data_IF_198213158921
#
_entry.id   IF_198213158921
#
_cell.length_a   1.000
_cell.length_b   1.000
_cell.length_c   1.000
_cell.angle_alpha   90.00
_cell.angle_beta   90.00
_cell.angle_gamma   90.00
#
_symmetry.space_group_name_H-M   'P 1'
#
loop_
_entity.id
_entity.type
_entity.pdbx_description
1 polymer ?
#
# COMPACT_ATOMS: atom_id res chain seq x y z
N UNK A 1 13.56 3.24 15.75
CA UNK A 1 13.58 2.32 14.87
C UNK A 1 12.40 1.06 14.79
N UNK A 2 11.61 0.80 13.75
CA UNK A 2 10.20 -0.44 13.45
C UNK A 2 11.20 -1.28 12.95
N UNK A 3 11.48 -2.69 13.50
CA UNK A 3 11.85 -3.70 12.60
C UNK A 3 10.72 -4.00 12.06
N UNK A 4 11.00 -4.78 10.77
CA UNK A 4 10.03 -5.56 10.29
C UNK A 4 10.17 -7.03 10.14
N UNK A 5 10.56 -8.04 10.68
CA UNK A 5 10.65 -9.31 10.49
C UNK A 5 9.82 -10.03 9.66
N UNK A 6 9.78 -10.94 8.52
CA UNK A 6 9.99 -11.29 7.70
C UNK A 6 9.94 -12.91 7.85
N UNK A 7 8.73 -13.27 8.02
CA UNK A 7 8.63 -15.00 8.40
C UNK A 7 8.92 -16.19 6.70
N UNK A 8 9.45 -17.11 6.43
CA UNK A 8 9.45 -17.60 5.18
C UNK A 8 8.22 -17.49 4.24
N UNK A 9 8.06 -17.28 3.21
CA UNK A 9 7.07 -17.53 2.25
C UNK A 9 6.28 -18.42 2.12
N UNK A 10 5.18 -18.56 1.82
CA UNK A 10 4.23 -20.03 1.06
C UNK A 10 4.62 -20.41 -0.01
N UNK A 11 5.53 -19.86 -0.84
CA UNK A 11 5.84 -20.34 -2.05
C UNK A 11 7.40 -19.05 -2.27
N UNK A 12 8.50 -19.78 -2.55
CA UNK A 12 9.38 -19.08 -2.76
C UNK A 12 9.48 -18.78 -4.74
N UNK A 13 8.45 -19.17 -5.52
CA UNK A 13 8.19 -19.31 -7.07
C UNK A 13 7.15 -18.61 -7.22
N UNK A 14 6.88 -17.41 -7.81
CA UNK A 14 5.61 -16.90 -8.82
C UNK A 14 5.48 -17.36 -9.99
N UNK A 15 4.75 -18.31 -10.61
CA UNK A 15 4.77 -19.11 -11.81
C UNK A 15 3.60 -18.66 -12.70
N UNK A 16 2.76 -17.23 -12.17
CA UNK A 16 1.65 -16.97 -12.44
C UNK A 16 1.12 -15.88 -12.49
N UNK A 17 0.71 -15.00 -13.06
CA UNK A 17 0.70 -13.47 -12.38
C UNK A 17 -0.45 -13.10 -11.87
N UNK A 18 -1.23 -13.86 -11.79
CA UNK A 18 -2.79 -14.31 -10.52
C UNK A 18 -2.62 -14.88 -9.50
N UNK A 19 -0.87 -15.32 -9.16
CA UNK A 19 -0.61 -16.33 -8.21
C UNK A 19 -0.23 -15.39 -6.62
N UNK A 20 -0.95 -15.90 -5.73
CA UNK A 20 -0.55 -15.18 -4.29
C UNK A 20 0.54 -15.59 -4.07
N UNK A 21 1.24 -14.66 -3.59
CA UNK A 21 2.38 -14.37 -2.45
C UNK A 21 2.35 -13.94 -1.35
N UNK A 22 2.10 -15.08 -0.32
CA UNK A 22 1.92 -14.65 1.41
C UNK A 22 3.06 -14.70 2.61
N UNK A 23 3.41 -13.86 2.64
CA UNK A 23 4.43 -14.27 3.53
C UNK A 23 3.48 -13.22 5.42
N UNK A 24 4.11 -14.08 6.88
CA UNK A 24 3.95 -13.39 7.63
C UNK A 24 5.07 -12.25 7.99
N UNK A 25 4.54 -11.50 8.89
CA UNK A 25 5.16 -10.41 8.80
C UNK A 25 4.92 -9.92 10.49
N UNK A 26 5.81 -9.52 11.03
CA UNK A 26 6.23 -9.21 12.99
C UNK A 26 6.31 -7.98 12.79
N UNK A 27 6.08 -6.84 12.94
CA UNK A 27 5.99 -5.13 13.55
C UNK A 27 6.71 -4.92 14.73
N UNK A 28 7.68 -5.05 14.78
CA UNK A 28 8.24 -4.80 16.70
C UNK A 28 8.85 -2.98 16.18
N UNK A 29 7.98 -2.10 16.71
CA UNK A 29 7.87 -1.02 17.11
C UNK A 29 7.60 -0.46 18.39
N UNK A 30 8.63 0.58 18.54
CA UNK A 30 7.97 1.41 20.20
C UNK A 30 7.09 2.33 19.65
N UNK A 31 6.05 2.45 20.03
CA UNK A 31 5.10 3.25 20.08
C UNK A 31 3.43 2.62 20.81
N UNK A 32 2.99 3.33 21.11
CA UNK A 32 1.86 3.44 22.02
C UNK A 32 0.81 2.08 21.48
N UNK A 33 0.12 1.19 22.59
CA UNK A 33 -0.50 0.83 21.84
C UNK A 33 -1.88 1.39 20.96
N UNK A 34 -2.71 0.77 20.33
CA UNK A 34 -3.87 1.51 20.13
C UNK A 34 -2.92 2.27 18.49
N UNK A 35 -1.79 2.38 18.44
CA UNK A 35 -1.41 2.51 17.24
C UNK A 35 -1.39 2.31 15.67
N UNK A 36 -2.16 3.16 15.01
CA UNK A 36 -2.67 2.17 13.36
C UNK A 36 -1.43 2.44 12.49
N UNK A 37 -1.02 0.93 12.10
CA UNK A 37 -0.14 1.05 10.62
C UNK A 37 -0.56 0.43 9.44
N UNK A 38 -0.40 1.19 8.06
CA UNK A 38 -0.81 0.38 6.70
C UNK A 38 0.35 -0.05 6.43
N UNK A 39 0.07 -1.61 5.63
CA UNK A 39 0.91 -2.54 5.16
C UNK A 39 1.07 -2.46 3.50
N UNK A 40 2.29 -2.29 3.13
CA UNK A 40 2.18 -2.46 1.60
C UNK A 40 2.90 -3.81 1.12
N UNK A 41 3.04 -4.56 0.22
CA UNK A 41 3.86 -5.73 0.08
C UNK A 41 4.32 -5.01 -1.48
N UNK A 42 5.53 -5.63 -1.25
CA UNK A 42 6.52 -4.40 -2.32
C UNK A 42 7.58 -5.48 -3.37
N UNK A 43 7.17 -5.99 -4.69
CA UNK A 43 8.30 -6.42 -5.10
C UNK A 43 9.22 -5.18 -5.42
N UNK A 44 10.69 -5.41 -5.97
CA UNK A 44 11.69 -4.54 -6.41
C UNK A 44 12.94 -6.01 -6.94
N UNK A 45 13.30 -5.05 -8.21
CA UNK A 45 14.84 -5.86 -8.31
C UNK A 45 15.78 -5.38 -7.64
N UNK A 46 16.88 -6.09 -7.09
CA UNK A 46 18.13 -5.84 -6.51
C UNK A 46 18.74 -4.51 -7.47
N UNK A 47 19.23 -3.45 -6.72
CA UNK A 47 20.03 -2.12 -7.03
C UNK A 47 18.79 -1.13 -7.62
N UNK A 48 17.79 -1.61 -7.88
CA UNK A 48 16.33 -0.64 -7.85
C UNK A 48 15.79 -0.23 -6.64
N UNK A 49 15.64 0.79 -7.08
CA UNK A 49 14.20 1.69 -5.91
C UNK A 49 12.88 1.75 -6.35
N UNK A 50 12.83 0.94 -7.04
CA UNK A 50 11.68 0.95 -7.93
C UNK A 50 10.71 -0.27 -7.47
N UNK A 51 9.23 -0.20 -7.10
CA UNK A 51 8.82 -0.60 -5.84
C UNK A 51 7.21 -1.08 -7.51
N UNK A 52 6.94 -2.46 -7.52
CA UNK A 52 5.84 -2.79 -8.29
C UNK A 52 4.60 -3.75 -7.46
N UNK A 53 3.91 -4.17 -7.98
CA UNK A 53 2.77 -5.51 -7.26
C UNK A 53 1.44 -4.66 -7.15
N UNK A 54 0.73 -5.95 -6.45
CA UNK A 54 -0.31 -5.57 -5.96
C UNK A 54 -0.58 -6.01 -4.67
N UNK A 55 -1.13 -5.23 -3.57
CA UNK A 55 -1.30 -5.60 -2.40
C UNK A 55 -2.78 -6.12 -1.60
N UNK A 56 -3.22 -7.30 -1.26
CA UNK A 56 -4.81 -7.30 -1.02
C UNK A 56 -4.42 -6.77 0.37
N UNK A 57 -5.62 -5.88 0.38
CA UNK A 57 -6.58 -5.30 1.74
C UNK A 57 -7.47 -5.79 2.39
N UNK A 58 -7.91 -6.92 2.24
CA UNK A 58 -8.90 -7.96 3.28
C UNK A 58 -10.37 -7.78 1.27
N UNK A 59 -9.93 -6.96 0.75
CA UNK A 59 -11.72 -6.70 0.21
C UNK A 59 -11.16 -6.58 -1.58
N UNK A 60 -10.02 -6.34 -1.99
CA UNK A 60 -9.73 -6.47 -3.16
C UNK A 60 -8.05 -6.08 -3.50
N UNK A 61 -7.51 -6.39 -4.74
CA UNK A 61 -5.86 -5.60 -4.78
C UNK A 61 -6.08 -4.39 -5.41
N UNK A 62 -5.07 -4.16 -4.35
CA UNK A 62 -4.84 -2.95 -4.71
C UNK A 62 -3.13 -2.12 -5.34
N UNK A 63 -2.79 -1.48 -6.06
CA UNK A 63 -1.84 -1.22 -6.78
C UNK A 63 -1.45 0.27 -6.53
N UNK A 64 -2.06 0.82 -5.94
CA UNK A 64 -2.03 2.42 -5.35
C UNK A 64 -3.09 3.44 -6.25
N UNK A 65 -2.61 4.48 -6.32
CA UNK A 65 -1.23 5.16 -6.08
C UNK A 65 -1.56 5.40 -4.24
N UNK A 66 -0.10 5.27 -3.83
CA UNK A 66 -0.27 4.80 -2.47
C UNK A 66 0.57 6.15 -1.85
N UNK A 67 0.79 7.37 -2.31
CA UNK A 67 1.50 8.70 -1.72
C UNK A 67 0.23 9.65 -1.79
N UNK A 68 -0.82 9.79 -2.46
CA UNK A 68 -1.77 10.67 -3.25
C UNK A 68 -3.28 10.11 -2.83
N UNK A 69 -3.88 11.32 -2.03
CA UNK A 69 -5.16 10.77 -1.92
C UNK A 69 -5.65 10.01 -0.78
N UNK A 70 -5.00 9.81 0.20
CA UNK A 70 -5.07 9.01 1.70
C UNK A 70 -4.99 7.86 0.72
N UNK A 71 -4.18 6.98 -0.62
CA UNK A 71 -4.56 6.04 -0.81
C UNK A 71 -3.70 4.57 0.41
N UNK A 72 -2.70 5.12 1.02
CA UNK A 72 -2.15 4.24 2.48
C UNK A 72 -3.03 3.37 2.96
N UNK A 73 -4.73 4.43 3.14
CA UNK A 73 -5.71 3.78 4.01
C UNK A 73 -6.42 2.65 3.09
N UNK A 74 -6.03 2.58 1.96
CA UNK A 74 -6.21 1.25 1.46
C UNK A 74 -5.87 0.08 1.73
N UNK A 75 -5.06 -0.01 2.49
CA UNK A 75 -3.89 -1.03 2.57
C UNK A 75 -4.56 -1.58 3.73
N UNK A 76 -3.99 -3.34 3.82
CA UNK A 76 -4.21 -3.69 5.59
C UNK A 76 -3.78 -2.71 6.50
N UNK A 77 -4.57 -2.57 7.44
CA UNK A 77 -4.37 -1.54 8.59
C UNK A 77 -4.02 -3.00 9.85
N UNK A 78 -3.08 -2.27 10.43
CA UNK A 78 -2.35 -3.09 11.52
C UNK A 78 -2.01 -2.29 12.86
N UNK A 79 -2.87 -2.57 14.03
CA UNK A 79 -2.86 -1.96 15.00
C UNK A 79 -1.91 -2.56 16.06
N UNK A 80 -1.28 -1.70 16.32
CA UNK A 80 0.02 -2.36 17.90
C UNK A 80 -0.16 -2.81 19.23
N UNK A 81 -0.45 -3.51 19.56
CA UNK A 81 -0.55 -3.87 21.13
C UNK A 81 0.64 -4.67 21.51
N UNK A 82 1.44 -3.73 23.00
CA UNK A 82 2.10 -4.58 23.70
C UNK A 82 3.93 -4.48 22.91
N UNK A 83 3.79 -3.04 22.19
CA UNK A 83 5.07 -2.69 21.30
C UNK A 83 5.20 -3.57 19.75
N UNK A 84 4.13 -4.52 19.93
CA UNK A 84 4.35 -5.37 18.33
C UNK A 84 3.09 -5.97 17.88
N UNK A 85 2.94 -5.90 16.37
CA UNK A 85 2.10 -6.63 15.75
C UNK A 85 2.44 -7.96 14.46
N UNK A 86 1.36 -8.95 14.83
CA UNK A 86 1.56 -10.23 14.57
C UNK A 86 0.68 -9.90 12.75
N UNK A 87 1.35 -9.93 11.52
CA UNK A 87 -0.19 -10.78 10.50
C UNK A 87 0.25 -10.82 9.07
N UNK A 88 -0.60 -11.19 8.29
CA UNK A 88 -0.55 -11.95 7.08
C UNK A 88 -0.95 -10.99 5.96
N UNK A 89 0.53 -10.62 5.37
CA UNK A 89 0.24 -9.96 3.62
C UNK A 89 0.84 -10.70 2.57
N UNK A 90 -0.58 -10.52 2.09
CA UNK A 90 -0.67 -11.03 1.05
C UNK A 90 -0.45 -10.33 -0.74
N UNK A 91 0.49 -10.76 -1.46
CA UNK A 91 0.74 -9.49 -2.58
C UNK A 91 0.45 -10.81 -4.35
N UNK A 92 0.66 -9.36 -5.09
CA UNK A 92 1.22 -10.55 -6.44
C UNK A 92 1.77 -9.39 -7.51
N UNK A 93 2.56 -9.98 -8.22
CA UNK A 93 3.26 -9.53 -9.28
C UNK A 93 1.80 -8.52 -10.03
N UNK A 94 2.72 -7.37 -10.40
CA UNK A 94 1.91 -6.77 -11.81
C UNK A 94 2.84 -6.71 -13.18
N UNK A 95 2.33 -7.87 -13.91
CA UNK A 95 3.16 -7.80 -15.06
C UNK A 95 2.56 -6.61 -16.31
N UNK A 96 2.13 -6.06 -16.11
CA UNK A 96 1.74 -4.54 -16.49
C UNK A 96 2.74 -3.69 -15.92
N UNK A 97 2.94 -3.92 -14.71
CA UNK A 97 3.94 -2.62 -14.56
C UNK A 97 5.40 -2.62 -15.25
N UNK A 98 5.95 -1.60 -15.44
CA UNK A 98 7.25 -1.72 -16.06
C UNK A 98 8.54 -2.29 -15.52
N UNK A 99 8.58 -2.36 -14.18
CA UNK A 99 9.45 -2.37 -13.29
C UNK A 99 9.24 -3.97 -12.73
N UNK A 100 7.82 -4.71 -12.97
CA UNK A 100 7.82 -6.17 -12.92
C UNK A 100 7.31 -7.05 -13.95
N UNK A 101 7.34 -6.48 -15.61
CA UNK A 101 6.73 -7.20 -16.50
C UNK A 101 7.80 -8.74 -16.51
N UNK A 102 9.17 -8.39 -16.16
CA UNK A 102 10.00 -9.29 -16.78
C UNK A 102 10.50 -10.59 -15.32
N UNK A 103 10.69 -11.75 -16.41
CA UNK A 103 10.99 -12.93 -15.23
C UNK A 103 12.60 -12.74 -14.71
N UNK A 104 12.58 -13.45 -13.19
CA UNK A 104 14.01 -13.15 -12.93
C UNK A 104 13.47 -13.35 -11.30
N UNK A 105 14.80 -12.85 -10.25
CA UNK A 105 14.91 -12.53 -9.29
C UNK A 105 14.09 -11.40 -8.83
N UNK A 106 13.44 -11.46 -8.19
CA UNK A 106 12.82 -10.37 -7.36
C UNK A 106 13.18 -10.38 -5.60
N UNK A 107 13.25 -9.31 -4.85
CA UNK A 107 13.36 -9.35 -3.84
C UNK A 107 11.98 -8.63 -3.14
N UNK A 108 11.30 -9.15 -2.35
CA UNK A 108 10.32 -8.83 -1.53
C UNK A 108 10.34 -8.34 -0.29
N UNK A 109 10.01 -7.13 0.18
CA UNK A 109 9.72 -6.57 1.29
C UNK A 109 8.16 -6.01 1.62
N UNK A 110 7.78 -5.29 2.93
CA UNK A 110 6.98 -4.17 3.54
C UNK A 110 7.14 -3.31 3.73
N UNK A 111 6.86 -2.36 3.04
CA UNK A 111 6.60 -0.82 3.16
C UNK A 111 5.62 -0.42 4.35
N UNK A 112 5.83 0.10 5.28
CA UNK A 112 4.64 0.27 6.51
C UNK A 112 4.49 2.35 6.16
N UNK A 113 3.43 2.53 6.17
CA UNK A 113 2.26 3.89 6.36
C UNK A 113 1.85 3.80 7.93
N UNK A 114 2.80 5.09 8.23
CA UNK A 114 1.88 5.92 9.34
C UNK A 114 0.26 6.13 9.29
N UNK A 115 -0.27 6.30 10.03
CA UNK A 115 -1.76 7.05 9.90
C UNK A 115 -1.64 8.54 8.77
N UNK A 116 -0.86 9.00 9.12
CA UNK A 116 -0.70 10.11 8.17
C UNK A 116 -0.09 10.25 7.19
N UNK A 117 0.18 9.15 6.43
CA UNK A 117 1.01 8.74 5.30
C UNK A 117 2.55 8.73 4.70
N UNK A 118 3.26 8.96 5.95
CA UNK A 118 4.71 8.90 5.99
C UNK A 118 4.75 7.43 5.45
N UNK A 119 5.51 7.11 4.72
CA UNK A 119 6.50 6.19 4.94
C UNK A 119 7.88 5.66 5.21
N UNK A 120 8.33 5.05 6.01
CA UNK A 120 9.85 4.65 6.57
C UNK A 120 10.47 3.74 5.75
N UNK A 121 11.31 3.75 5.77
CA UNK A 121 12.27 2.30 5.22
C UNK A 121 12.48 1.59 6.42
N UNK A 122 11.85 0.99 7.03
CA UNK A 122 11.97 -0.29 7.95
C UNK A 122 13.48 -0.61 7.88
N UNK A 123 14.08 -1.70 9.25
CA UNK A 123 14.86 -2.10 9.30
C UNK A 123 14.66 -3.48 8.63
N UNK A 124 14.79 -4.26 7.75
CA UNK A 124 14.10 -5.34 7.43
C UNK A 124 15.25 -6.24 6.16
N UNK A 125 15.11 -7.15 6.04
CA UNK A 125 15.89 -8.61 5.85
C UNK A 125 14.75 -8.83 4.50
N UNK A 126 15.24 -8.10 3.31
CA UNK A 126 13.85 -8.77 1.72
C UNK A 126 13.98 -10.51 1.43
N UNK A 127 12.87 -10.84 1.18
CA UNK A 127 12.71 -12.39 0.95
C UNK A 127 13.07 -12.22 -0.82
N UNK A 128 14.09 -13.56 -0.93
CA UNK A 128 14.25 -13.33 -2.21
C UNK A 128 12.95 -14.42 -3.02
N UNK A 129 12.52 -13.71 -3.95
CA UNK A 129 11.28 -14.59 -5.24
C UNK A 129 11.59 -14.88 -6.41
N UNK A 130 11.67 -16.11 -6.96
CA UNK A 130 12.05 -16.39 -8.36
C UNK A 130 10.31 -15.88 -9.00
N UNK A 131 10.69 -15.47 -9.98
CA UNK A 131 9.41 -14.91 -11.07
C UNK A 131 9.26 -15.34 -12.59
N UNK A 132 8.46 -16.92 -12.72
CA UNK A 132 8.20 -17.39 -14.23
C UNK A 132 6.96 -16.32 -14.85
N UNK A 133 7.32 -15.64 -15.50
CA UNK A 133 6.17 -15.08 -16.24
C UNK A 133 5.78 -15.76 -17.49
N UNK A 134 4.90 -16.07 -18.05
CA UNK A 134 4.64 -16.70 -19.65
C UNK A 134 5.21 -15.64 -20.40
N UNK A 135 6.18 -16.15 -21.07
CA UNK A 135 6.74 -14.74 -22.21
C UNK A 135 5.10 -15.12 -23.39
N UNK A 136 5.15 -13.53 -23.58
CA UNK A 136 4.11 -13.48 -24.54
C UNK A 136 4.55 -13.60 -26.15
N UNK A 137 3.67 -14.62 -26.68
CA UNK A 137 3.92 -15.37 -27.56
C UNK A 137 4.18 -14.54 -28.72
N UNK A 138 5.42 -13.86 -29.15
CA UNK A 138 5.53 -12.77 -30.01
C UNK A 138 4.28 -12.89 -31.44
N UNK A 139 2.95 -11.76 -31.32
CA UNK A 139 2.14 -11.86 -32.41
C UNK A 139 2.64 -11.52 -33.30
N UNK A 140 2.52 -12.46 -34.04
CA UNK A 140 3.36 -12.04 -35.90
C UNK A 140 2.46 -11.55 -35.71
N UNK A 141 3.39 -9.72 -36.45
CA UNK A 141 2.35 -8.79 -36.87
C UNK A 141 1.60 -8.78 -37.85
N UNK A 142 0.30 -8.39 -38.36
CA UNK A 142 0.11 -8.29 -39.52
C UNK A 142 0.64 -8.08 -40.83
N UNK A 143 1.12 -9.80 -42.00
CA UNK A 143 1.35 -9.24 -42.84
C UNK A 143 0.85 -8.53 -43.68
N UNK A 144 1.81 -7.54 -44.23
CA UNK A 144 0.99 -6.31 -45.22
C UNK A 144 0.03 -7.55 -46.21
N UNK A 145 -0.94 -6.80 -45.98
CA UNK A 145 -1.71 -7.44 -47.36
C UNK A 145 -1.35 -6.85 -48.13
N UNK A 146 -0.91 -7.78 -49.19
CA UNK A 146 -0.38 -7.78 -50.56
C UNK A 146 -1.39 -6.35 -51.29
N UNK A 147 -0.60 -5.16 -51.26
CA UNK A 147 -1.43 -3.95 -52.14
C UNK A 147 -1.72 -4.58 -53.24
N UNK A 148 -3.22 -4.62 -54.23
CA UNK A 148 -3.21 -4.80 -55.33
C UNK A 148 -2.83 -4.39 -56.27
N UNK A 149 -1.98 -5.11 -56.78
CA UNK A 149 -1.10 -4.52 -58.11
C UNK A 149 -1.69 -3.46 -58.93
N UNK A 150 -0.86 -2.08 -59.30
CA UNK A 150 -1.88 -1.07 -60.01
C UNK A 150 -1.80 -1.65 -61.62
N UNK A 151 -2.86 -2.10 -61.74
CA UNK A 151 -3.32 -2.37 -62.93
C UNK A 151 -3.26 -0.96 -63.89
N UNK A 152 -2.39 -0.97 -64.53
CA UNK A 152 -2.47 0.48 -65.32
C UNK A 152 -4.06 1.30 -65.86
N UNK A 153 -5.06 1.76 -64.86
CA UNK A 153 -5.87 2.66 -64.90
C UNK A 153 -5.12 3.63 -66.53
N UNK A 154 -6.11 3.87 -67.68
CA UNK A 154 -5.51 4.58 -68.35
C UNK A 154 -6.42 6.23 -67.85
N UNK A 155 -5.58 7.48 -68.56
CA UNK A 155 -5.39 8.05 -68.20
C UNK A 155 -7.36 8.81 -68.47
N UNK A 156 -8.14 9.33 -67.47
CA UNK A 156 -9.33 9.97 -67.59
C UNK A 156 -9.26 11.22 -67.01
N UNK A 157 -9.68 11.98 -67.22
CA UNK A 157 -10.30 13.15 -67.20
C UNK A 157 -10.27 13.75 -65.33
N UNK A 158 -9.87 15.06 -65.40
CA UNK A 158 -10.10 16.01 -64.12
C UNK A 158 -11.67 16.05 -63.46
N UNK A 159 -12.35 15.83 -62.25
CA UNK A 159 -13.19 16.02 -62.12
C UNK A 159 -12.97 17.28 -60.73
N UNK A 160 -14.01 18.33 -60.70
CA UNK A 160 -13.70 19.75 -59.62
C UNK A 160 -13.42 19.82 -58.45
N UNK A 161 -12.89 20.94 -57.72
CA UNK A 161 -12.66 21.09 -56.88
C UNK A 161 -13.83 21.17 -55.73
N UNK A 162 -13.77 20.29 -54.36
CA UNK A 162 -14.50 19.94 -53.73
C UNK A 162 -14.76 21.08 -52.37
N UNK A 163 -15.49 21.25 -52.06
CA UNK A 163 -15.26 22.20 -50.87
C UNK A 163 -14.62 21.84 -49.54
N UNK A 164 -14.32 22.60 -49.13
CA UNK A 164 -13.45 22.82 -47.85
C UNK A 164 -14.58 22.44 -46.19
N UNK A 165 -14.96 21.54 -45.94
CA UNK A 165 -15.88 21.14 -44.79
C UNK A 165 -15.44 21.41 -43.48
N UNK A 166 -16.04 22.41 -43.22
CA UNK A 166 -16.04 23.40 -41.31
C UNK A 166 -15.67 22.27 -40.24
N UNK A 167 -14.82 22.37 -39.85
CA UNK A 167 -14.68 21.33 -38.68
C UNK A 167 -16.32 21.11 -37.85
N UNK A 168 -16.86 20.30 -37.50
CA UNK A 168 -17.87 19.68 -36.94
C UNK A 168 -17.71 20.06 -35.36
N UNK A 169 -18.14 20.57 -34.75
CA UNK A 169 -18.11 20.75 -33.13
C UNK A 169 -18.39 19.14 -32.29
N UNK A 170 -18.01 18.61 -32.20
CA UNK A 170 -17.64 17.78 -30.53
C UNK A 170 -18.51 18.08 -29.57
N UNK A 171 -19.60 16.90 -29.68
CA UNK A 171 -20.45 17.16 -28.83
C UNK A 171 -20.48 16.35 -27.20
N UNK A 172 -20.19 17.24 -26.23
CA UNK A 172 -19.64 16.74 -25.06
C UNK A 172 -21.11 16.10 -24.45
N UNK A 173 -20.74 14.83 -24.33
CA UNK A 173 -21.44 13.52 -24.30
C UNK A 173 -21.53 13.78 -22.37
N UNK A 174 -22.50 14.11 -21.72
CA UNK A 174 -22.93 14.45 -20.52
C UNK A 174 -22.47 12.88 -19.62
N UNK A 175 -21.25 12.86 -18.53
CA UNK A 175 -20.71 11.64 -18.12
C UNK A 175 -22.03 10.88 -17.14
N UNK A 176 -22.55 10.03 -17.44
CA UNK A 176 -22.85 9.12 -16.34
C UNK A 176 -22.94 9.59 -15.40
N UNK A 177 -23.99 10.20 -13.97
CA UNK A 177 -23.45 10.39 -12.70
C UNK A 177 -24.49 9.01 -12.28
N UNK A 178 -23.72 7.72 -11.78
CA UNK A 178 -24.52 6.85 -11.49
C UNK A 178 -24.26 7.01 -9.75
N UNK A 179 -25.62 7.51 -9.06
CA UNK A 179 -25.87 7.87 -8.15
C UNK A 179 -26.43 6.35 -7.22
N UNK A 180 -25.28 5.81 -6.81
CA UNK A 180 -25.66 4.76 -5.99
C UNK A 180 -26.40 5.03 -4.55
N UNK A 181 -27.68 4.70 -4.55
CA UNK A 181 -28.61 4.82 -3.42
C UNK A 181 -28.08 3.35 -2.94
N UNK A 182 -27.22 3.58 -1.65
CA UNK A 182 -26.78 2.48 -0.55
C UNK A 182 -28.07 2.16 0.60
N UNK A 183 -28.85 1.61 0.18
CA UNK A 183 -29.85 1.06 1.31
C UNK A 183 -29.40 0.04 2.41
N UNK A 184 -28.75 0.84 3.24
CA UNK A 184 -28.51 0.31 4.50
C UNK A 184 -29.37 -0.05 5.38
N UNK A 185 -29.78 -1.91 5.34
CA UNK A 185 -30.83 -2.63 5.90
C UNK A 185 -30.12 -2.62 7.30
N UNK A 186 -30.84 -2.10 8.67
CA UNK A 186 -30.23 -2.15 9.62
C UNK A 186 -30.16 -4.03 10.35
N UNK A 187 -28.61 -4.39 10.50
CA UNK A 187 -28.85 -5.67 10.41
C UNK A 187 -29.32 -6.18 12.51
N UNK A 188 -30.15 -6.93 12.82
CA UNK A 188 -30.32 -7.24 13.94
C UNK A 188 -29.33 -7.78 14.93
N UNK A 189 -29.12 -7.28 15.61
CA UNK A 189 -28.04 -7.42 16.97
C UNK A 189 -28.40 -8.93 17.53
N UNK A 190 -27.90 -10.00 17.41
CA UNK A 190 -28.51 -11.19 18.01
C UNK A 190 -27.17 -11.08 19.52
N UNK A 191 -28.00 -10.80 20.64
CA UNK A 191 -27.42 -11.07 21.86
C UNK A 191 -27.14 -12.28 22.16
N UNK A 192 -25.85 -12.85 22.04
CA UNK A 192 -25.88 -14.64 22.71
C UNK A 192 -25.52 -14.22 24.02
N UNK A 193 -26.77 -15.22 24.65
CA UNK A 193 -27.00 -15.44 25.39
C UNK A 193 -26.46 -16.77 25.93
N UNK A 194 -25.04 -17.07 26.77
CA UNK A 194 -24.07 -18.18 26.99
C UNK A 194 -25.10 -18.36 28.84
N UNK A 195 -25.34 -19.69 27.69
CA UNK A 195 -25.81 -21.05 28.92
C UNK A 195 -24.87 -21.68 29.18
N UNK A 196 -24.34 -21.47 30.44
CA UNK A 196 -23.64 -22.47 31.06
C UNK A 196 -23.95 -23.89 30.94
N UNK A 197 -23.65 -24.43 30.86
CA UNK A 197 -23.27 -26.15 30.77
C UNK A 197 -22.23 -26.57 31.80
N UNK A 198 -22.29 -26.99 32.88
CA UNK A 198 -21.02 -26.98 33.72
C UNK A 198 -21.20 -28.65 33.90
N UNK A 199 -20.05 -29.22 33.11
CA UNK A 199 -19.84 -30.77 33.83
C UNK A 199 -18.98 -31.10 33.24
N UNK A 200 -18.18 -32.11 34.90
CA UNK A 200 -17.27 -32.99 35.02
C UNK A 200 -15.94 -33.26 34.10
N UNK A 201 -14.69 -32.45 35.09
CA UNK A 201 -13.53 -33.45 35.34
C UNK A 201 -13.33 -34.30 34.46
N UNK A 202 -11.83 -33.88 33.95
CA UNK A 202 -10.84 -34.90 33.85
C UNK A 202 -9.74 -34.34 34.31
N UNK A 203 -8.93 -34.44 35.74
CA UNK A 203 -7.36 -34.41 36.09
C UNK A 203 -6.57 -34.30 34.91
N UNK A 204 -5.69 -33.23 35.42
CA UNK A 204 -4.24 -33.50 34.42
C UNK A 204 -3.34 -32.79 35.62
N UNK A 205 -2.72 -33.27 36.30
CA UNK A 205 -1.02 -32.98 36.65
C UNK A 205 -0.91 -31.29 36.53
N UNK A 206 -0.56 -31.03 38.03
CA UNK A 206 0.02 -29.49 38.51
C UNK A 206 1.26 -29.20 37.93
N UNK A 207 1.22 -28.59 36.70
CA UNK A 207 2.67 -27.81 36.57
C UNK A 207 2.74 -26.57 37.07
N UNK A 208 3.47 -26.19 37.87
CA UNK A 208 3.06 -24.91 39.16
C UNK A 208 3.62 -23.89 38.24
N UNK A 209 2.71 -23.00 37.93
CA UNK A 209 2.66 -22.10 37.75
C UNK A 209 3.05 -20.95 38.76
N UNK A 210 4.19 -20.35 38.57
CA UNK A 210 4.85 -19.10 39.11
C UNK A 210 3.85 -17.88 39.57
N UNK A 211 3.39 -17.55 40.22
CA UNK A 211 2.67 -16.23 40.17
C UNK A 211 3.15 -14.93 39.70
N UNK A 212 2.72 -14.55 38.69
CA UNK A 212 2.73 -13.16 38.21
C UNK A 212 2.40 -12.41 39.37
N UNK A 213 3.26 -11.88 40.42
CA UNK A 213 2.89 -10.63 41.35
C UNK A 213 2.99 -9.56 40.79
N UNK A 214 1.47 -8.72 40.61
CA UNK A 214 1.65 -7.28 39.88
C UNK A 214 2.15 -5.90 41.17
N UNK A 215 3.28 -6.06 40.81
CA UNK A 215 3.42 -4.76 41.58
C UNK A 215 3.05 -3.72 41.24
N UNK A 216 2.69 -2.72 41.65
CA UNK A 216 2.17 -1.35 41.03
C UNK A 216 3.03 -0.73 40.96
N UNK A 217 3.46 -0.02 39.71
CA UNK A 217 4.52 0.40 38.96
C UNK A 217 3.64 2.58 39.53
N UNK A 218 5.31 2.34 40.87
CA UNK A 218 4.84 4.04 40.83
C UNK A 218 5.29 5.12 40.00
N UNK A 219 4.15 5.97 39.60
CA UNK A 219 4.81 6.89 38.12
C UNK A 219 5.61 7.74 38.35
N UNK A 220 6.93 7.65 37.99
CA UNK A 220 8.09 8.35 38.39
C UNK A 220 8.12 8.84 37.29
N UNK A 221 7.93 10.30 37.47
CA UNK A 221 8.66 11.30 37.43
C UNK A 221 8.96 12.04 36.02
N UNK A 222 8.12 12.23 34.91
CA UNK A 222 8.05 12.63 33.62
C UNK A 222 8.45 14.47 33.49
N UNK A 223 8.41 14.97 35.22
CA UNK A 223 8.12 16.30 35.33
C UNK A 223 9.76 17.45 35.06
N UNK A 224 10.63 16.90 33.50
CA UNK A 224 11.79 17.57 34.13
C UNK A 224 12.49 18.15 32.07
N UNK A 225 10.65 17.44 31.38
CA UNK A 225 11.01 18.10 29.98
C UNK A 225 10.51 18.74 29.43
N UNK A 226 9.18 19.48 30.03
CA UNK A 226 8.85 20.78 29.82
C UNK A 226 9.58 22.13 29.92
N UNK A 227 10.55 22.64 30.59
CA UNK A 227 11.01 23.99 30.70
C UNK A 227 12.10 23.72 29.37
N UNK A 228 12.43 22.75 29.05
CA UNK A 228 13.40 22.68 27.82
C UNK A 228 12.94 23.01 26.43
N UNK A 229 11.40 22.58 26.29
CA UNK A 229 10.68 22.71 25.18
C UNK A 229 10.33 24.30 24.75
N UNK A 230 10.20 25.13 26.04
CA UNK A 230 9.79 26.30 25.96
C UNK A 230 11.10 27.63 25.71
N UNK A 231 12.19 27.37 26.06
CA UNK A 231 13.30 28.18 25.97
C UNK A 231 13.77 27.89 23.89
N UNK A 232 13.28 26.93 23.52
CA UNK A 232 13.48 26.46 21.67
C UNK A 232 12.97 27.67 21.30
N UNK A 233 11.47 27.70 21.61
CA UNK A 233 10.08 28.86 21.02
C UNK A 233 10.09 29.95 21.49
N UNK A 234 10.78 30.19 23.05
CA UNK A 234 11.70 31.73 23.00
C UNK A 234 12.39 32.61 22.07
N UNK A 235 13.73 31.33 22.00
CA UNK A 235 14.95 31.49 21.05
C UNK A 235 14.31 31.96 20.00
N UNK A 236 13.62 31.54 19.36
CA UNK A 236 12.94 31.38 17.64
C UNK A 236 12.11 32.81 17.31
N UNK A 237 11.04 32.96 18.31
CA UNK A 237 10.65 34.42 18.61
C UNK A 237 10.85 35.56 18.16
N UNK A 238 11.82 35.33 19.38
CA UNK A 238 13.13 36.68 19.71
C UNK A 238 13.87 37.08 18.23
N UNK A 239 14.22 36.50 17.65
CA UNK A 239 15.28 36.77 16.65
C UNK A 239 14.50 36.54 15.53
N UNK A 240 13.11 36.37 15.28
CA UNK A 240 12.20 36.62 14.39
C UNK A 240 11.66 38.43 14.69
N UNK A 241 11.44 38.45 15.63
CA UNK A 241 11.28 39.89 16.14
C UNK A 241 12.13 41.04 15.96
N UNK A 242 13.65 40.59 15.86
CA UNK A 242 14.27 41.57 15.82
C UNK A 242 14.59 41.22 13.90
N UNK A 243 14.52 40.41 13.55
CA UNK A 243 14.55 40.51 12.10
C UNK A 243 13.59 41.36 11.31
N UNK A 244 12.31 41.15 11.80
CA UNK A 244 11.37 42.07 11.69
C UNK A 244 11.50 43.42 11.96
N UNK A 245 11.87 43.78 13.01
CA UNK A 245 12.10 45.47 13.30
C UNK A 245 13.43 46.37 12.46
N UNK A 246 14.63 44.95 12.22
CA UNK A 246 15.42 45.28 11.09
C UNK A 246 14.78 45.70 9.13
N UNK A 247 13.71 44.54 8.90
CA UNK A 247 13.37 45.31 8.16
C UNK A 247 12.43 46.32 7.86
N UNK A 248 11.93 47.04 9.08
CA UNK A 248 10.99 47.99 9.46
C UNK A 248 11.83 49.16 9.35
N UNK A 249 13.23 49.41 9.87
CA UNK A 249 14.41 50.67 9.45
C UNK A 249 15.03 50.66 8.40
N UNK A 250 14.86 49.66 7.68
CA UNK A 250 15.80 49.34 6.00
C UNK A 250 14.95 49.45 4.50
N UNK A 251 14.05 51.06 5.22
CA UNK A 251 13.46 51.55 3.96
C UNK A 251 13.17 52.61 4.33
#
# INVERSE_FOLDING_TARGET
MADIILSGPDTSEINRSDQEFTATCELQINSSDGTLYYLRGAFFKEGTAKYCGYTWNGQSWFKGPYSSADGWKQLLPVTIASGSAKTEIKARIDPEDSDCRESGEYLFKIIRYTESGSSADDGQSPLKVVVALPTKTPTTAPMATAVPGKTKTAATEKPAATNTGKPLSTLSMPSPTITVKVKITPTKIVTATATGSANAVTSFSEASVAGISSEPVKPTLFLFLLPAILSFFLAAALSYRLLRRKRLKGL
#
